data_IF_792000008782
#
_entry.id   IF_792000008782
#
_cell.length_a   1.000
_cell.length_b   1.000
_cell.length_c   1.000
_cell.angle_alpha   90.00
_cell.angle_beta   90.00
_cell.angle_gamma   90.00
#
_symmetry.space_group_name_H-M   'P 1'
#
loop_
_entity.id
_entity.type
_entity.pdbx_description
1 polymer ?
#
# COMPACT_ATOMS: atom_id res chain seq x y z
N UNK A 1 66.28 33.61 -49.69
CA UNK A 1 65.38 34.30 -49.96
C UNK A 1 64.46 35.24 -48.28
N UNK A 2 65.83 36.47 -48.50
CA UNK A 2 65.08 37.11 -47.26
C UNK A 2 63.88 37.77 -47.05
N UNK A 3 62.80 37.27 -46.25
CA UNK A 3 61.90 37.92 -45.55
C UNK A 3 61.89 38.87 -44.66
N UNK A 4 61.26 40.10 -45.60
CA UNK A 4 61.57 41.99 -45.07
C UNK A 4 61.51 42.13 -43.26
N UNK A 5 61.99 42.40 -42.89
CA UNK A 5 61.88 43.07 -41.72
C UNK A 5 60.85 43.35 -41.38
N UNK A 6 60.31 44.11 -41.65
CA UNK A 6 58.58 44.53 -41.75
C UNK A 6 57.45 44.12 -42.19
N UNK A 7 57.82 42.84 -42.96
CA UNK A 7 56.95 41.48 -42.84
C UNK A 7 56.85 40.58 -41.32
N UNK A 8 57.86 40.69 -40.82
CA UNK A 8 57.41 39.89 -39.66
C UNK A 8 57.17 41.03 -38.61
N UNK A 9 57.66 42.10 -37.87
CA UNK A 9 56.34 43.28 -37.67
C UNK A 9 55.30 43.28 -37.47
N UNK A 10 54.91 42.88 -39.39
CA UNK A 10 53.23 43.13 -39.46
C UNK A 10 52.66 41.99 -38.88
N UNK A 11 53.27 40.49 -39.07
CA UNK A 11 52.98 39.32 -38.34
C UNK A 11 52.91 39.28 -37.54
N UNK A 12 53.62 39.76 -36.55
CA UNK A 12 53.77 39.74 -35.09
C UNK A 12 52.90 40.72 -34.20
N UNK A 13 52.47 42.03 -35.35
CA UNK A 13 51.09 42.83 -35.04
C UNK A 13 49.98 42.19 -34.61
N UNK A 14 49.93 41.40 -36.08
CA UNK A 14 48.60 40.98 -35.77
C UNK A 14 48.43 39.85 -34.94
N UNK A 15 49.30 38.58 -34.96
CA UNK A 15 49.33 38.04 -33.40
C UNK A 15 49.01 38.30 -32.51
N UNK A 16 49.78 39.46 -31.96
CA UNK A 16 49.19 40.05 -30.57
C UNK A 16 48.51 40.58 -30.69
N UNK A 17 47.51 41.37 -31.77
CA UNK A 17 46.29 41.80 -31.61
C UNK A 17 45.33 40.60 -31.70
N UNK A 18 45.87 39.31 -32.41
CA UNK A 18 44.59 38.40 -31.98
C UNK A 18 44.40 37.38 -31.05
N UNK A 19 45.80 37.22 -30.16
CA UNK A 19 46.05 37.25 -29.27
C UNK A 19 45.45 38.34 -27.76
N UNK A 20 45.65 39.75 -28.17
CA UNK A 20 44.69 40.73 -27.10
C UNK A 20 42.96 40.43 -27.32
N UNK A 21 43.00 40.56 -28.31
CA UNK A 21 41.42 39.96 -29.42
C UNK A 21 40.61 39.19 -28.65
N UNK A 22 41.12 37.84 -28.61
CA UNK A 22 40.68 36.30 -28.03
C UNK A 22 41.21 36.51 -26.23
N UNK A 23 41.73 37.38 -25.91
CA UNK A 23 42.04 37.57 -24.34
C UNK A 23 40.50 38.44 -24.01
N UNK A 24 40.17 39.31 -25.08
CA UNK A 24 39.59 40.70 -24.43
C UNK A 24 37.94 39.93 -25.14
N UNK A 25 38.04 39.26 -25.96
CA UNK A 25 36.45 38.58 -26.37
C UNK A 25 36.19 37.19 -26.06
N UNK A 26 35.35 36.35 -25.03
CA UNK A 26 35.32 35.05 -24.95
C UNK A 26 35.06 34.50 -26.17
N UNK A 27 35.44 33.47 -26.45
CA UNK A 27 35.08 33.22 -27.62
C UNK A 27 33.72 32.17 -27.67
N UNK A 28 32.57 32.58 -28.49
CA UNK A 28 31.00 32.14 -28.09
C UNK A 28 30.88 30.88 -28.23
N UNK A 29 31.91 29.89 -29.02
CA UNK A 29 31.85 28.49 -28.84
C UNK A 29 32.23 27.91 -27.60
N UNK A 30 32.73 28.88 -26.52
CA UNK A 30 33.19 27.69 -25.15
C UNK A 30 31.44 28.46 -24.22
N UNK A 31 31.30 29.65 -24.84
CA UNK A 31 29.71 29.97 -24.05
C UNK A 31 28.51 29.06 -24.52
N UNK A 32 28.77 28.81 -25.91
CA UNK A 32 27.49 27.37 -26.21
C UNK A 32 27.57 26.36 -25.54
N UNK A 33 28.98 25.68 -25.57
CA UNK A 33 29.54 24.69 -24.67
C UNK A 33 29.20 24.43 -23.67
N UNK A 34 29.45 25.76 -23.23
CA UNK A 34 28.74 25.26 -21.29
C UNK A 34 27.56 25.30 -20.93
N UNK A 35 26.71 26.05 -21.48
CA UNK A 35 25.35 26.22 -21.26
C UNK A 35 24.96 24.75 -22.15
N UNK A 36 25.33 24.44 -23.09
CA UNK A 36 24.69 23.12 -23.60
C UNK A 36 24.91 22.03 -22.31
N UNK A 37 25.97 21.98 -21.76
CA UNK A 37 26.52 20.84 -20.81
C UNK A 37 25.58 21.28 -19.68
N UNK A 38 24.85 22.22 -18.89
CA UNK A 38 24.16 22.71 -18.25
C UNK A 38 22.47 22.22 -18.94
N UNK A 39 22.43 22.29 -19.77
CA UNK A 39 21.42 21.79 -20.21
C UNK A 39 21.26 20.10 -20.46
N UNK A 40 21.83 19.89 -20.94
CA UNK A 40 22.42 17.94 -21.07
C UNK A 40 22.52 17.25 -19.43
N UNK A 41 22.69 18.08 -18.51
CA UNK A 41 22.56 17.92 -17.44
C UNK A 41 21.09 17.64 -17.10
N UNK A 42 20.72 18.81 -16.93
CA UNK A 42 18.80 19.23 -16.86
C UNK A 42 18.23 17.71 -17.37
N UNK A 43 18.72 17.78 -18.58
CA UNK A 43 17.68 16.43 -19.42
C UNK A 43 18.41 14.81 -18.99
N UNK A 44 19.70 14.67 -18.37
CA UNK A 44 19.79 13.48 -17.62
C UNK A 44 18.99 13.09 -16.17
N UNK A 45 18.96 14.28 -15.54
CA UNK A 45 18.17 14.41 -13.81
C UNK A 45 17.06 13.96 -13.92
N UNK A 46 16.33 14.49 -15.29
CA UNK A 46 15.04 14.74 -15.61
C UNK A 46 14.45 13.01 -15.78
N UNK A 47 15.26 12.38 -16.06
CA UNK A 47 15.46 10.92 -17.09
C UNK A 47 15.41 10.17 -15.76
N UNK A 48 16.59 10.24 -14.31
CA UNK A 48 16.82 9.95 -13.64
C UNK A 48 15.36 10.17 -12.70
N UNK A 49 14.87 11.05 -12.67
CA UNK A 49 13.62 11.38 -11.86
C UNK A 49 12.40 10.64 -12.32
N UNK A 50 12.16 10.81 -13.84
CA UNK A 50 11.25 9.94 -14.48
C UNK A 50 11.18 8.58 -14.36
N UNK A 51 12.66 8.21 -13.94
CA UNK A 51 12.99 6.62 -13.40
C UNK A 51 12.79 6.57 -12.23
N UNK A 52 12.79 7.04 -11.39
CA UNK A 52 12.45 7.24 -9.96
C UNK A 52 10.64 7.12 -9.92
N UNK A 53 10.06 7.62 -10.92
CA UNK A 53 8.43 7.86 -10.52
C UNK A 53 8.26 6.49 -10.96
N UNK A 54 8.83 6.48 -12.39
CA UNK A 54 8.40 4.87 -12.86
C UNK A 54 8.52 3.49 -11.90
N UNK A 55 9.79 3.83 -11.48
CA UNK A 55 10.22 2.14 -10.25
C UNK A 55 8.99 2.74 -9.16
N UNK A 56 8.64 3.43 -8.36
CA UNK A 56 7.82 3.82 -7.50
C UNK A 56 6.54 3.59 -7.93
N UNK A 57 5.96 3.70 -9.23
CA UNK A 57 5.12 3.19 -9.72
C UNK A 57 4.41 1.47 -9.24
N UNK A 58 5.63 1.45 -10.07
CA UNK A 58 6.19 -0.19 -10.47
C UNK A 58 6.07 -0.93 -9.02
N UNK A 59 6.71 -0.81 -8.27
CA UNK A 59 6.84 -1.02 -6.84
C UNK A 59 5.32 -1.16 -6.76
N UNK A 60 4.90 -0.21 -6.31
CA UNK A 60 3.55 0.14 -5.66
C UNK A 60 2.46 -1.03 -6.58
N UNK A 61 2.53 -1.08 -7.76
CA UNK A 61 1.38 -2.17 -8.77
C UNK A 61 2.10 -3.38 -8.04
N UNK A 62 3.17 -4.00 -8.21
CA UNK A 62 3.75 -5.34 -7.88
C UNK A 62 3.50 -5.77 -6.37
N UNK A 63 3.39 -4.69 -5.63
CA UNK A 63 3.31 -4.82 -4.22
C UNK A 63 1.52 -4.61 -3.93
N UNK A 64 1.11 -4.28 -4.77
CA UNK A 64 -0.83 -4.29 -4.56
C UNK A 64 -1.00 -5.77 -5.35
N UNK A 65 -0.73 -6.14 -6.34
CA UNK A 65 -1.09 -6.60 -6.66
C UNK A 65 -1.70 -7.69 -6.22
N UNK A 66 -2.91 -8.47 -6.53
CA UNK A 66 -3.93 -9.60 -5.57
C UNK A 66 -3.81 -10.94 -6.55
N UNK A 67 -4.05 -11.67 -5.86
CA UNK A 67 -4.29 -12.83 -6.71
C UNK A 67 -5.47 -12.72 -7.76
N UNK A 68 -5.55 -13.53 -8.86
CA UNK A 68 -6.78 -13.56 -9.89
C UNK A 68 -7.61 -14.03 -8.74
N UNK A 69 -8.94 -13.63 -8.00
CA UNK A 69 -9.69 -14.23 -8.00
C UNK A 69 -10.19 -14.14 -6.57
N UNK A 70 -9.53 -13.69 -5.50
CA UNK A 70 -9.20 -13.25 -3.62
C UNK A 70 -10.77 -12.74 -3.64
N UNK A 71 -11.42 -11.72 -4.39
CA UNK A 71 -12.34 -11.66 -3.52
C UNK A 71 -13.73 -12.84 -3.85
N UNK A 72 -13.75 -13.32 -4.66
CA UNK A 72 -14.46 -14.04 -5.20
C UNK A 72 -14.17 -15.85 -4.71
N UNK A 73 -13.33 -15.47 -3.92
CA UNK A 73 -12.81 -17.23 -3.19
C UNK A 73 -12.80 -16.79 -1.75
N UNK A 74 -12.58 -15.91 -1.22
CA UNK A 74 -13.55 -15.14 0.25
C UNK A 74 -14.64 -14.90 -0.01
N UNK A 75 -15.37 -14.75 -0.61
CA UNK A 75 -16.50 -14.82 -0.64
C UNK A 75 -17.58 -16.26 -0.85
N UNK A 76 -16.48 -17.28 -1.38
CA UNK A 76 -16.98 -18.63 -1.39
C UNK A 76 -16.88 -19.25 -0.06
N UNK A 77 -15.76 -18.96 0.46
CA UNK A 77 -15.44 -19.73 2.18
C UNK A 77 -16.62 -19.12 2.96
N UNK A 78 -16.62 -17.85 2.78
CA UNK A 78 -17.87 -17.07 3.78
C UNK A 78 -18.67 -17.69 3.65
N UNK A 79 -18.99 -17.15 2.31
CA UNK A 79 -20.59 -18.11 2.20
C UNK A 79 -20.79 -19.60 2.47
N UNK A 80 -20.60 -20.30 2.36
CA UNK A 80 -20.26 -21.82 2.47
C UNK A 80 -20.63 -22.33 3.92
N UNK A 81 -19.41 -21.71 4.76
CA UNK A 81 -19.30 -21.91 5.69
C UNK A 81 -20.10 -20.89 7.05
N UNK A 82 -20.75 -20.10 6.47
CA UNK A 82 -22.25 -19.55 6.97
C UNK A 82 -23.27 -20.13 7.20
N UNK A 83 -23.47 -20.75 5.69
CA UNK A 83 -24.54 -21.42 5.78
C UNK A 83 -24.69 -22.49 5.82
N UNK A 84 -23.28 -23.05 5.89
CA UNK A 84 -23.37 -24.49 6.96
C UNK A 84 -23.94 -24.44 8.59
N UNK A 85 -22.88 -23.30 9.05
CA UNK A 85 -22.81 -23.32 10.10
C UNK A 85 -24.50 -22.48 10.12
N UNK A 86 -25.52 -21.66 9.79
CA UNK A 86 -27.10 -21.60 10.33
C UNK A 86 -27.48 -22.54 10.42
N UNK A 87 -27.20 -23.60 8.78
CA UNK A 87 -28.41 -24.59 8.97
C UNK A 87 -28.20 -25.16 9.65
N UNK A 88 -26.79 -25.72 10.42
CA UNK A 88 -26.83 -26.64 11.62
C UNK A 88 -26.99 -25.90 12.77
N UNK A 89 -27.18 -24.35 13.35
CA UNK A 89 -27.66 -24.19 14.15
C UNK A 89 -28.76 -23.82 14.50
N UNK A 90 -29.78 -24.04 12.95
CA UNK A 90 -30.83 -23.93 13.03
C UNK A 90 -31.14 -25.54 13.20
N UNK A 91 -30.88 -26.13 12.80
CA UNK A 91 -31.49 -27.80 13.39
C UNK A 91 -30.71 -28.48 14.48
N UNK A 92 -29.77 -27.98 15.21
CA UNK A 92 -29.84 -28.05 16.91
C UNK A 92 -30.94 -27.57 17.42
N UNK A 93 -31.61 -26.15 17.44
CA UNK A 93 -32.28 -25.36 17.71
C UNK A 93 -34.00 -26.13 17.66
N UNK A 94 -34.14 -26.16 16.44
CA UNK A 94 -35.58 -27.13 16.36
C UNK A 94 -35.22 -28.60 16.54
N UNK A 95 -34.54 -28.99 16.73
CA UNK A 95 -34.45 -30.38 16.90
C UNK A 95 -34.38 -30.60 18.77
N UNK A 96 -34.25 -29.52 19.66
CA UNK A 96 -34.24 -29.42 20.78
C UNK A 96 -35.57 -28.84 21.17
N UNK A 97 -36.03 -28.02 20.78
CA UNK A 97 -37.45 -27.08 20.47
C UNK A 97 -38.44 -28.14 20.49
N UNK A 98 -38.62 -29.05 19.77
CA UNK A 98 -39.81 -29.67 19.08
C UNK A 98 -39.57 -30.99 19.78
N UNK A 99 -38.72 -31.39 20.59
CA UNK A 99 -38.24 -32.68 20.88
C UNK A 99 -37.74 -32.83 22.80
N UNK A 100 -38.40 -33.48 23.23
CA UNK A 100 -38.03 -33.56 24.92
C UNK A 100 -36.76 -34.99 24.78
N UNK A 101 -36.98 -35.77 23.81
CA UNK A 101 -35.92 -36.51 23.41
C UNK A 101 -35.37 -36.48 21.93
N UNK A 102 -34.49 -35.63 21.59
CA UNK A 102 -34.08 -35.15 20.33
C UNK A 102 -33.20 -36.39 19.72
N UNK A 103 -33.86 -36.21 18.24
CA UNK A 103 -32.83 -37.23 17.42
C UNK A 103 -31.15 -37.14 17.50
N UNK A 104 -30.96 -37.80 18.59
CA UNK A 104 -28.78 -37.69 17.94
C UNK A 104 -28.49 -37.76 17.15
N UNK A 105 -28.69 -38.87 15.95
CA UNK A 105 -28.31 -38.86 15.14
C UNK A 105 -28.05 -37.25 14.03
N UNK A 106 -29.05 -36.82 14.12
CA UNK A 106 -29.40 -35.40 13.74
C UNK A 106 -28.48 -34.85 14.30
N UNK A 107 -28.50 -34.48 15.64
CA UNK A 107 -27.54 -33.14 16.64
C UNK A 107 -26.28 -33.90 16.62
N UNK A 108 -25.92 -35.04 16.00
CA UNK A 108 -24.32 -35.08 15.96
C UNK A 108 -24.39 -34.78 14.15
N UNK A 109 -24.83 -35.01 13.05
CA UNK A 109 -24.69 -34.62 11.89
C UNK A 109 -24.66 -32.64 12.08
N UNK A 110 -25.85 -32.36 12.45
CA UNK A 110 -25.68 -30.65 13.06
C UNK A 110 -24.34 -30.50 13.62
N UNK A 111 -23.88 -30.89 14.63
CA UNK A 111 -22.74 -30.52 15.12
C UNK A 111 -21.09 -30.45 14.31
N UNK A 112 -21.38 -31.81 13.46
CA UNK A 112 -20.75 -31.95 12.34
C UNK A 112 -20.50 -30.94 11.85
N UNK A 113 -21.50 -30.30 11.10
CA UNK A 113 -22.07 -29.34 9.98
C UNK A 113 -21.28 -27.44 10.84
N UNK A 114 -21.23 -27.35 12.18
CA UNK A 114 -20.56 -26.39 12.81
C UNK A 114 -18.93 -26.68 12.77
N UNK A 115 -18.52 -27.96 12.79
CA UNK A 115 -17.04 -28.13 12.77
C UNK A 115 -16.63 -27.83 10.85
N UNK A 116 -17.34 -28.50 10.24
CA UNK A 116 -16.83 -28.34 9.14
C UNK A 116 -17.27 -26.77 8.37
N UNK A 117 -18.06 -25.93 9.16
CA UNK A 117 -18.07 -24.58 8.90
C UNK A 117 -16.91 -24.00 8.89
N UNK A 118 -16.04 -24.04 10.24
CA UNK A 118 -15.31 -23.65 11.13
C UNK A 118 -13.67 -23.86 10.09
N UNK A 119 -13.54 -25.48 9.47
CA UNK A 119 -12.91 -25.96 8.94
C UNK A 119 -12.75 -25.14 7.37
N UNK A 120 -13.75 -24.93 6.80
CA UNK A 120 -13.93 -24.24 5.32
C UNK A 120 -13.03 -22.84 5.53
N UNK A 121 -13.65 -22.12 6.84
CA UNK A 121 -12.23 -21.49 6.53
C UNK A 121 -11.01 -20.95 7.22
N UNK A 122 -11.10 -21.93 7.92
CA UNK A 122 -9.37 -22.31 8.66
C UNK A 122 -8.74 -22.39 7.01
N UNK A 123 -9.44 -23.77 6.10
CA UNK A 123 -8.54 -23.85 4.76
C UNK A 123 -8.42 -22.69 4.11
N UNK A 124 -9.44 -21.70 3.76
CA UNK A 124 -9.43 -20.51 3.16
C UNK A 124 -8.69 -19.67 3.53
N UNK A 125 -8.06 -19.86 4.59
CA UNK A 125 -7.36 -18.76 5.45
C UNK A 125 -6.12 -19.34 5.19
N UNK A 126 -5.49 -20.20 5.46
CA UNK A 126 -4.25 -21.64 5.03
C UNK A 126 -4.24 -20.97 3.44
N UNK A 127 -4.87 -20.94 2.66
CA UNK A 127 -5.02 -20.99 0.83
C UNK A 127 -4.70 -19.54 0.56
N UNK A 128 -5.61 -18.49 1.30
CA UNK A 128 -4.86 -17.34 0.61
C UNK A 128 -3.45 -16.60 1.71
N UNK A 129 -3.16 -17.13 2.47
CA UNK A 129 -1.50 -17.57 2.80
C UNK A 129 -0.87 -17.52 1.87
N UNK A 130 -1.12 -19.10 1.82
CA UNK A 130 0.27 -19.57 0.45
C UNK A 130 -0.08 -18.76 -0.33
N UNK A 131 -0.72 -18.47 -1.11
CA UNK A 131 -0.90 -17.83 -2.74
C UNK A 131 0.01 -16.30 -2.19
N UNK A 132 -0.43 -15.70 -1.50
CA UNK A 132 0.05 -14.37 -0.98
C UNK A 132 1.33 -14.64 -0.69
N UNK A 133 2.19 -15.83 -0.33
CA UNK A 133 3.45 -16.30 -0.20
C UNK A 133 4.19 -16.52 -1.73
N UNK A 134 3.02 -16.89 -2.51
CA UNK A 134 3.70 -17.45 -4.21
C UNK A 134 3.70 -15.74 -4.31
N UNK A 135 3.02 -14.62 -4.45
CA UNK A 135 2.81 -13.50 -4.97
C UNK A 135 3.81 -12.91 -4.52
N UNK A 136 4.55 -13.00 -3.16
CA UNK A 136 5.69 -12.03 -2.66
C UNK A 136 6.88 -12.65 -3.25
N UNK A 137 6.90 -13.80 -3.34
CA UNK A 137 8.11 -14.77 -4.39
C UNK A 137 7.92 -14.32 -5.80
N UNK A 138 6.87 -13.95 -6.56
CA UNK A 138 7.45 -13.25 -7.17
C UNK A 138 7.57 -12.29 -7.98
N UNK A 139 7.15 -11.19 -6.82
CA UNK A 139 7.63 -9.88 -6.95
C UNK A 139 9.44 -10.14 -6.59
N UNK A 140 9.46 -10.65 -5.42
CA UNK A 140 10.75 -10.90 -5.42
C UNK A 140 12.26 -11.35 -6.34
N UNK A 141 11.15 -12.29 -7.15
CA UNK A 141 12.12 -12.06 -8.48
C UNK A 141 11.86 -11.14 -9.17
N UNK A 142 11.11 -10.22 -9.23
CA UNK A 142 10.96 -9.05 -10.38
C UNK A 142 11.89 -7.82 -9.92
N UNK A 143 12.28 -8.06 -8.37
CA UNK A 143 13.36 -7.00 -7.91
C UNK A 143 12.48 -5.97 -7.42
N UNK A 144 11.41 -6.32 -6.95
CA UNK A 144 10.37 -5.49 -6.22
C UNK A 144 9.64 -5.89 -4.19
N UNK A 145 10.71 -6.94 -3.96
CA UNK A 145 11.21 -6.93 -2.68
C UNK A 145 11.47 -5.84 -2.03
N UNK A 146 10.36 -5.59 -0.54
CA UNK A 146 10.85 -4.19 0.07
C UNK A 146 12.74 -3.88 -0.02
N UNK A 147 13.87 -4.79 0.11
CA UNK A 147 14.95 -4.90 0.67
C UNK A 147 15.43 -4.49 -1.20
N UNK A 148 15.29 -4.57 -2.19
CA UNK A 148 15.54 -4.53 -3.52
C UNK A 148 14.73 -3.20 -3.96
N UNK A 149 13.47 -3.13 -3.67
CA UNK A 149 13.22 -1.53 -4.15
C UNK A 149 13.99 -0.74 -3.43
N UNK A 150 14.22 -0.90 -2.33
CA UNK A 150 14.92 0.78 -1.25
C UNK A 150 16.47 0.70 -1.80
N UNK A 151 17.28 -0.96 -2.52
CA UNK A 151 18.47 -0.35 -2.79
C UNK A 151 18.30 0.19 -4.04
N UNK A 152 17.29 -0.28 -4.96
CA UNK A 152 17.15 0.65 -6.72
C UNK A 152 16.60 2.19 -6.30
N UNK A 153 15.63 2.58 -5.15
CA UNK A 153 15.81 3.97 -4.45
C UNK A 153 16.92 4.95 -4.34
N UNK A 154 17.66 4.02 -3.42
CA UNK A 154 19.21 5.03 -2.69
C UNK A 154 20.12 5.02 -3.54
N UNK A 155 19.98 4.29 -5.13
CA UNK A 155 20.84 4.55 -5.88
C UNK A 155 20.82 5.42 -7.17
N UNK A 156 19.20 5.28 -7.45
CA UNK A 156 18.62 6.98 -8.09
C UNK A 156 18.88 8.10 -7.16
N UNK A 157 18.97 7.83 -5.64
CA UNK A 157 19.14 9.11 -5.13
C UNK A 157 19.98 9.68 -5.41
N UNK A 158 21.10 8.86 -5.18
CA UNK A 158 22.70 8.81 -5.00
C UNK A 158 23.12 9.86 -6.36
N UNK A 159 22.57 8.80 -7.82
CA UNK A 159 22.83 9.36 -9.00
C UNK A 159 22.25 10.78 -9.46
N UNK A 160 20.23 10.98 -9.04
CA UNK A 160 20.25 12.43 -8.96
C UNK A 160 20.95 13.41 -8.26
N UNK A 161 21.29 13.15 -6.97
CA UNK A 161 22.04 14.06 -5.87
C UNK A 161 23.59 14.53 -6.78
N UNK A 162 24.34 13.71 -7.52
CA UNK A 162 25.34 13.61 -7.81
C UNK A 162 24.94 14.80 -9.37
N UNK A 163 24.52 14.23 -10.31
CA UNK A 163 24.03 15.40 -10.84
C UNK A 163 23.22 16.38 -10.85
N UNK A 164 22.76 17.18 -9.50
CA UNK A 164 22.27 18.38 -9.22
C UNK A 164 23.58 18.81 -8.50
N UNK A 165 24.17 18.19 -7.85
CA UNK A 165 25.41 18.99 -7.57
C UNK A 165 26.74 19.01 -8.22
N UNK A 166 27.24 18.56 -9.85
CA UNK A 166 27.62 18.93 -10.77
C UNK A 166 26.95 20.19 -11.60
N UNK A 167 25.90 20.42 -11.55
CA UNK A 167 24.82 21.64 -12.31
C UNK A 167 24.96 22.45 -11.71
N UNK A 168 24.82 22.36 -10.12
CA UNK A 168 24.77 23.39 -9.48
C UNK A 168 26.70 24.20 -9.30
N UNK A 169 27.39 23.26 -9.30
CA UNK A 169 28.22 23.85 -9.83
C UNK A 169 28.81 24.14 -10.86
N UNK A 170 28.55 23.92 -12.24
CA UNK A 170 28.21 24.52 -13.54
C UNK A 170 27.51 26.07 -13.45
N UNK A 171 26.77 25.86 -12.82
CA UNK A 171 25.80 27.41 -12.85
C UNK A 171 26.41 28.39 -12.00
N UNK A 172 27.12 27.98 -11.10
CA UNK A 172 28.02 29.15 -9.72
C UNK A 172 29.24 28.99 -11.20
N UNK A 173 30.07 28.52 -11.71
CA UNK A 173 31.06 28.77 -12.27
C UNK A 173 30.89 29.93 -13.48
N UNK A 174 29.38 29.96 -14.28
CA UNK A 174 29.36 30.63 -15.59
C UNK A 174 29.68 32.05 -15.00
N UNK A 175 30.55 32.47 -16.35
CA UNK A 175 31.45 34.15 -16.20
C UNK A 175 30.19 34.96 -16.22
N UNK A 176 29.85 36.03 -15.52
CA UNK A 176 29.21 36.98 -15.42
C UNK A 176 30.21 38.21 -16.72
N UNK A 177 30.58 38.09 -17.17
CA UNK A 177 31.61 38.65 -18.48
C UNK A 177 30.37 37.97 -19.94
N UNK A 178 30.09 36.99 -19.64
CA UNK A 178 29.46 36.10 -20.59
C UNK A 178 27.97 36.04 -20.55
N UNK A 179 27.20 35.22 -19.56
CA UNK A 179 25.70 35.56 -19.63
C UNK A 179 25.53 36.34 -18.60
N UNK A 180 24.10 36.71 -18.68
CA UNK A 180 23.39 37.72 -17.91
C UNK A 180 23.10 37.19 -16.22
N UNK A 181 23.09 38.35 -15.67
CA UNK A 181 22.60 38.06 -14.00
C UNK A 181 20.91 37.05 -14.30
N UNK A 182 20.66 37.62 -15.00
CA UNK A 182 19.12 36.81 -15.03
C UNK A 182 19.22 34.66 -15.84
N UNK A 183 19.88 34.65 -16.81
CA UNK A 183 19.79 33.76 -17.18
C UNK A 183 20.46 32.68 -15.47
N UNK A 184 21.54 33.48 -15.26
CA UNK A 184 22.13 32.89 -14.21
C UNK A 184 21.29 32.17 -13.08
N UNK A 185 19.70 33.35 -12.50
CA UNK A 185 19.42 33.49 -11.78
C UNK A 185 17.79 32.41 -12.32
N UNK A 186 17.81 32.21 -13.34
CA UNK A 186 16.33 31.63 -14.53
C UNK A 186 17.08 29.60 -13.87
N UNK A 187 18.75 29.75 -14.50
CA UNK A 187 18.97 28.19 -14.27
C UNK A 187 18.99 27.85 -12.60
N UNK A 188 19.28 28.62 -11.73
CA UNK A 188 19.71 28.67 -10.13
C UNK A 188 17.68 28.01 -10.12
N UNK A 189 17.10 28.81 -10.44
CA UNK A 189 15.83 28.52 -9.78
C UNK A 189 14.95 27.25 -10.73
N UNK A 190 15.31 27.01 -11.75
CA UNK A 190 15.70 25.53 -12.22
C UNK A 190 15.97 24.17 -11.22
N UNK A 191 17.35 24.61 -10.98
CA UNK A 191 17.94 23.81 -9.69
C UNK A 191 17.11 23.58 -8.51
N UNK A 192 16.39 24.70 -8.14
CA UNK A 192 15.72 24.79 -7.07
C UNK A 192 14.14 23.62 -7.43
N UNK A 193 13.61 23.70 -8.64
CA UNK A 193 12.74 23.00 -8.93
C UNK A 193 12.74 21.73 -9.01
N UNK A 194 14.08 21.34 -9.73
CA UNK A 194 14.55 19.67 -9.56
C UNK A 194 14.60 19.05 -8.30
N UNK A 195 15.60 20.10 -7.55
CA UNK A 195 15.47 19.52 -6.04
C UNK A 195 14.62 19.00 -5.27
N UNK A 196 13.43 20.03 -5.98
CA UNK A 196 12.18 19.82 -5.24
C UNK A 196 11.22 18.35 -5.77
N UNK A 197 11.01 18.31 -6.71
CA UNK A 197 11.24 17.66 -7.53
C UNK A 197 11.46 15.75 -7.37
N UNK A 198 12.54 15.94 -7.28
CA UNK A 198 13.36 14.65 -6.48
C UNK A 198 12.99 14.38 -5.19
N UNK A 199 12.87 15.46 -3.84
CA UNK A 199 12.44 15.13 -2.70
C UNK A 199 10.86 14.57 -2.33
N UNK A 200 9.91 15.26 -3.16
CA UNK A 200 8.64 14.55 -3.47
C UNK A 200 8.39 13.42 -4.02
N UNK A 201 9.20 13.00 -4.76
CA UNK A 201 9.50 11.49 -5.39
C UNK A 201 10.07 10.50 -4.51
N UNK A 202 11.09 11.09 -3.44
CA UNK A 202 11.18 10.16 -2.57
C UNK A 202 10.55 10.44 -1.83
N UNK A 203 9.94 10.93 -1.00
CA UNK A 203 8.75 11.64 0.02
C UNK A 203 7.95 10.18 -0.26
N UNK A 204 7.64 9.93 -1.75
CA UNK A 204 6.58 9.29 -2.15
C UNK A 204 6.76 7.58 -1.95
N UNK A 205 8.10 8.04 -2.13
CA UNK A 205 8.32 6.12 -1.60
C UNK A 205 8.91 6.11 0.18
N UNK A 206 8.76 7.02 0.55
CA UNK A 206 8.96 6.63 1.68
C UNK A 206 8.03 6.16 2.24
N UNK A 207 6.38 6.98 1.39
CA UNK A 207 5.19 6.85 2.23
C UNK A 207 4.97 5.28 2.07
N UNK A 208 4.89 5.24 0.62
CA UNK A 208 4.47 3.28 -0.13
C UNK A 208 5.55 2.28 0.32
N UNK A 209 6.32 2.92 1.13
CA UNK A 209 7.40 1.51 1.76
C UNK A 209 7.06 1.35 3.15
N UNK A 210 6.46 2.44 3.83
CA UNK A 210 5.52 2.38 5.41
C UNK A 210 4.20 1.56 5.22
N UNK A 211 3.39 2.20 4.16
CA UNK A 211 2.11 1.73 3.77
C UNK A 211 2.19 -0.01 3.40
N UNK A 212 3.47 -0.27 2.75
CA UNK A 212 3.66 -1.66 2.81
C UNK A 212 3.08 -2.45 3.53
N UNK A 213 4.67 -2.12 4.51
CA UNK A 213 4.44 -2.82 5.49
C UNK A 213 3.73 -2.28 6.59
N UNK A 214 2.14 -1.64 6.74
CA UNK A 214 1.23 -1.96 7.22
C UNK A 214 0.70 -2.68 7.23
N UNK A 215 0.52 -2.43 5.86
CA UNK A 215 -0.56 -3.51 5.03
C UNK A 215 0.06 -5.24 5.22
N UNK A 216 0.89 -5.38 4.78
CA UNK A 216 1.86 -6.78 5.06
C UNK A 216 1.45 -6.99 6.52
N UNK A 217 1.68 -6.11 7.06
CA UNK A 217 1.48 -6.60 8.91
C UNK A 217 0.00 -6.70 9.53
N UNK A 218 -0.76 -5.94 8.81
CA UNK A 218 -2.24 -5.97 9.24
C UNK A 218 -2.58 -7.24 8.70
N UNK A 219 -2.58 -7.76 7.63
CA UNK A 219 -3.06 -8.73 6.74
C UNK A 219 -2.28 -9.92 7.63
N UNK A 220 -0.96 -10.16 7.42
CA UNK A 220 -0.43 -11.36 8.42
C UNK A 220 -0.95 -11.60 9.63
N UNK A 221 -1.07 -10.59 10.19
CA UNK A 221 -1.85 -10.52 11.88
C UNK A 221 -3.46 -11.18 11.66
N UNK A 222 -4.24 -10.52 10.76
CA UNK A 222 -5.43 -10.77 10.29
C UNK A 222 -5.72 -12.26 10.28
N UNK A 223 -4.20 -12.90 9.12
CA UNK A 223 -4.40 -14.76 8.70
C UNK A 223 -4.51 -15.21 9.97
N UNK A 224 -3.36 -14.76 11.03
CA UNK A 224 -3.06 -15.10 12.22
C UNK A 224 -4.49 -15.53 13.72
N UNK A 225 -4.90 -14.18 13.59
CA UNK A 225 -5.90 -13.84 14.58
C UNK A 225 -7.68 -15.02 13.59
N UNK A 226 -7.47 -14.71 12.23
CA UNK A 226 -8.70 -15.88 11.93
C UNK A 226 -8.09 -16.95 12.14
N UNK A 227 -7.03 -17.60 12.12
CA UNK A 227 -6.56 -18.81 11.91
C UNK A 227 -6.87 -19.40 13.52
N UNK A 228 -6.51 -18.39 14.59
CA UNK A 228 -6.54 -18.83 15.91
C UNK A 228 -8.52 -18.91 16.50
N UNK A 229 -8.98 -17.64 16.00
CA UNK A 229 -10.47 -17.76 15.72
C UNK A 229 -11.07 -18.82 15.71
N UNK A 230 -10.74 -19.35 14.70
CA UNK A 230 -11.61 -20.72 13.62
C UNK A 230 -11.03 -21.82 14.73
N UNK A 231 -9.66 -22.30 14.91
CA UNK A 231 -9.76 -23.25 15.45
C UNK A 231 -9.78 -23.47 17.02
N UNK A 232 -10.18 -21.90 17.81
CA UNK A 232 -10.93 -21.94 19.12
C UNK A 232 -12.71 -22.23 19.08
N UNK A 233 -12.93 -21.86 17.63
CA UNK A 233 -14.54 -21.67 17.51
C UNK A 233 -14.42 -23.29 17.01
N UNK A 234 -14.03 -23.93 16.41
CA UNK A 234 -13.88 -25.03 15.70
C UNK A 234 -13.32 -26.47 16.44
N UNK A 235 -12.75 -26.44 17.07
CA UNK A 235 -12.05 -27.80 17.70
C UNK A 235 -12.00 -27.19 19.46
N UNK A 236 -12.14 -26.32 19.85
CA UNK A 236 -12.53 -26.31 21.11
C UNK A 236 -13.58 -25.92 21.57
N UNK A 237 -14.82 -25.20 20.50
CA UNK A 237 -16.33 -25.51 20.65
C UNK A 237 -16.98 -26.27 19.55
N UNK A 238 -17.26 -26.67 18.37
CA UNK A 238 -17.62 -26.95 18.08
C UNK A 238 -17.28 -28.59 18.22
N UNK A 239 -16.12 -29.53 18.06
CA UNK A 239 -15.79 -30.74 17.89
C UNK A 239 -16.03 -30.88 19.17
N UNK A 240 -16.15 -29.95 20.26
CA UNK A 240 -16.47 -30.70 21.47
C UNK A 240 -17.89 -30.91 22.10
N UNK A 241 -18.98 -29.65 21.15
CA UNK A 241 -20.17 -29.76 21.25
C UNK A 241 -20.49 -31.34 20.71
N UNK A 242 -20.02 -31.63 19.97
CA UNK A 242 -20.13 -33.09 18.98
C UNK A 242 -19.62 -33.93 20.09
N UNK A 243 -18.37 -34.27 20.44
CA UNK A 243 -18.63 -35.11 21.55
C UNK A 243 -19.50 -35.24 22.74
N UNK A 244 -20.04 -34.35 22.93
CA UNK A 244 -21.34 -34.17 23.77
C UNK A 244 -22.22 -34.69 23.32
N UNK A 245 -22.52 -34.63 22.40
CA UNK A 245 -23.53 -35.59 21.72
C UNK A 245 -23.38 -36.69 21.29
N UNK A 246 -22.39 -37.17 20.66
CA UNK A 246 -22.66 -38.49 20.39
C UNK A 246 -21.80 -39.75 21.39
N UNK A 247 -21.00 -39.13 22.35
CA UNK A 247 -21.04 -39.72 23.81
C UNK A 247 -21.76 -39.58 25.26
N UNK A 248 -22.93 -38.86 24.44
CA UNK A 248 -23.67 -38.31 25.86
C UNK A 248 -23.20 -37.94 27.14
N UNK A 249 -22.32 -37.23 27.05
CA UNK A 249 -21.41 -36.42 27.46
C UNK A 249 -21.95 -34.83 28.11
N UNK A 250 -23.01 -34.24 28.33
CA UNK A 250 -23.44 -32.70 28.97
C UNK A 250 -22.27 -32.36 29.13
N UNK A 251 -21.43 -32.93 30.19
CA UNK A 251 -20.37 -32.01 30.91
C UNK A 251 -19.15 -31.16 29.41
N UNK A 252 -18.86 -31.80 28.58
CA UNK A 252 -18.54 -31.49 27.30
C UNK A 252 -18.53 -29.86 26.88
N UNK A 253 -19.86 -29.81 27.24
CA UNK A 253 -20.20 -28.54 26.76
C UNK A 253 -19.71 -27.40 27.22
N UNK A 254 -19.45 -27.48 29.08
CA UNK A 254 -18.94 -26.28 29.06
C UNK A 254 -17.34 -26.21 28.36
N UNK A 255 -16.27 -27.01 27.94
CA UNK A 255 -15.03 -26.79 27.13
C UNK A 255 -15.52 -25.97 26.00
N UNK A 256 -16.85 -26.81 25.11
CA UNK A 256 -17.55 -26.09 24.02
C UNK A 256 -17.52 -24.74 24.08
N UNK A 257 -18.68 -24.29 25.49
CA UNK A 257 -18.70 -22.68 25.38
C UNK A 257 -17.01 -22.30 25.79
N UNK A 258 -16.53 -22.27 26.23
CA UNK A 258 -14.82 -21.75 26.17
C UNK A 258 -14.32 -21.69 24.81
N UNK A 259 -14.43 -22.35 24.33
CA UNK A 259 -14.01 -22.61 22.31
C UNK A 259 -14.95 -21.31 21.92
N UNK A 260 -16.01 -21.43 22.34
CA UNK A 260 -16.94 -20.13 21.46
C UNK A 260 -16.25 -18.85 22.15
N UNK A 261 -16.88 -18.85 23.06
CA UNK A 261 -16.23 -17.56 24.08
C UNK A 261 -14.69 -16.49 23.50
N UNK A 262 -13.74 -17.74 23.22
CA UNK A 262 -12.40 -17.23 22.78
C UNK A 262 -12.10 -16.52 21.30
N UNK A 263 -13.39 -17.89 20.84
CA UNK A 263 -13.27 -17.29 18.91
C UNK A 263 -14.37 -16.21 19.15
N UNK A 264 -15.38 -15.78 19.91
CA UNK A 264 -15.55 -14.63 19.42
C UNK A 264 -14.90 -13.47 20.05
N UNK A 265 -14.35 -13.46 20.92
CA UNK A 265 -13.37 -12.51 21.36
C UNK A 265 -12.46 -12.01 20.55
N UNK A 266 -11.73 -12.99 20.17
CA UNK A 266 -10.74 -12.90 18.71
C UNK A 266 -11.17 -12.01 17.82
N UNK A 267 -12.86 -12.63 17.42
CA UNK A 267 -12.88 -11.67 16.20
C UNK A 267 -13.36 -10.18 16.21
N UNK A 268 -13.87 -10.29 17.82
CA UNK A 268 -14.50 -8.94 18.21
C UNK A 268 -13.30 -7.88 18.08
N UNK A 269 -12.15 -7.92 18.23
CA UNK A 269 -10.85 -7.72 18.70
C UNK A 269 -10.46 -7.37 17.43
N UNK A 270 -10.09 -8.41 16.79
CA UNK A 270 -9.60 -8.31 15.03
C UNK A 270 -9.22 -6.78 14.24
N UNK A 271 -10.65 -6.76 14.39
CA UNK A 271 -10.07 -4.95 13.48
C UNK A 271 -9.14 -3.75 14.59
N UNK A 272 -9.50 -3.62 15.84
CA UNK A 272 -8.30 -3.07 16.83
C UNK A 272 -7.03 -3.29 16.55
N UNK A 273 -6.53 -4.80 16.91
CA UNK A 273 -5.20 -5.48 16.96
C UNK A 273 -4.48 -5.56 15.58
N UNK A 274 -5.93 -5.51 14.34
CA UNK A 274 -4.99 -5.58 13.09
C UNK A 274 -4.64 -4.32 12.49
N UNK A 275 -5.03 -3.05 13.33
CA UNK A 275 -4.86 -1.80 12.85
C UNK A 275 -4.00 -0.96 14.12
N UNK A 276 -3.96 -1.48 15.07
CA UNK A 276 -2.80 -1.46 15.94
C UNK A 276 -1.41 -1.96 15.53
N UNK A 277 -1.14 -3.40 15.17
CA UNK A 277 -0.33 -4.11 14.58
C UNK A 277 0.16 -3.35 13.24
N UNK A 278 -0.61 -2.79 12.43
CA UNK A 278 -0.03 -1.78 11.02
C UNK A 278 0.06 -0.99 11.50
N UNK A 279 -0.17 -0.09 12.24
CA UNK A 279 0.29 1.38 12.56
C UNK A 279 1.51 1.36 13.17
N UNK A 280 1.95 0.17 13.95
CA UNK A 280 3.00 0.06 14.44
C UNK A 280 4.39 -0.49 13.17
N UNK A 281 3.72 -1.45 12.79
CA UNK A 281 4.65 -1.99 11.18
C UNK A 281 4.96 -0.44 10.51
N UNK A 282 4.23 0.48 10.75
CA UNK A 282 3.96 1.87 9.69
C UNK A 282 4.97 2.90 10.42
N UNK A 283 4.99 3.06 11.45
CA UNK A 283 5.97 3.93 12.23
C UNK A 283 6.94 3.56 12.09
N UNK A 284 7.59 1.55 12.31
CA UNK A 284 9.04 1.00 12.23
C UNK A 284 9.22 1.37 10.85
N UNK A 285 8.70 0.99 9.90
CA UNK A 285 8.87 1.74 8.38
C UNK A 285 9.30 2.76 8.18
N UNK A 286 8.80 3.90 8.43
CA UNK A 286 8.88 5.28 7.96
C UNK A 286 10.67 5.40 8.84
N UNK A 287 10.49 4.96 10.20
CA UNK A 287 11.84 5.07 10.49
C UNK A 287 12.99 4.59 9.61
N UNK A 288 13.08 3.29 9.78
CA UNK A 288 13.78 2.13 8.60
C UNK A 288 14.10 3.29 7.08
N UNK A 289 13.24 3.20 6.76
CA UNK A 289 13.19 4.36 5.21
C UNK A 289 13.81 5.60 5.51
N UNK A 290 13.62 6.53 6.80
CA UNK A 290 14.04 7.44 6.72
C UNK A 290 16.15 7.63 7.44
N UNK A 291 15.91 6.65 7.80
CA UNK A 291 17.30 5.93 7.69
C UNK A 291 18.22 6.00 6.89
N UNK A 292 17.61 4.78 6.12
CA UNK A 292 18.46 4.92 4.85
C UNK A 292 18.31 5.85 3.31
N UNK A 293 17.77 6.84 3.64
CA UNK A 293 17.26 8.06 2.78
C UNK A 293 17.70 9.33 3.08
N UNK A 294 17.90 9.54 3.86
CA UNK A 294 18.17 10.61 5.04
C UNK A 294 16.68 11.35 5.62
N UNK A 295 17.71 12.80 5.73
CA UNK A 295 16.52 13.68 6.00
C UNK A 295 15.77 13.65 4.43
N UNK A 296 14.58 13.47 4.21
CA UNK A 296 14.01 13.99 2.84
C UNK A 296 13.67 15.23 3.20
N UNK A 297 13.60 16.16 3.30
CA UNK A 297 13.27 17.20 3.14
C UNK A 297 12.06 17.73 3.02
N UNK A 298 10.81 18.43 4.24
CA UNK A 298 9.74 18.41 4.06
C UNK A 298 9.20 19.84 2.67
N UNK A 299 10.03 18.94 1.32
CA UNK A 299 9.38 19.74 0.25
C UNK A 299 7.77 19.23 -0.17
N UNK A 300 7.06 20.34 -0.12
CA UNK A 300 5.64 20.07 -0.23
C UNK A 300 5.50 20.59 -1.39
N UNK A 301 3.81 20.28 -1.78
CA UNK A 301 3.87 20.66 -3.19
C UNK A 301 3.31 22.08 -3.70
N UNK A 302 3.13 23.01 -2.34
CA UNK A 302 3.15 24.23 -1.99
C UNK A 302 4.39 24.94 -2.88
N UNK A 303 5.34 24.95 -1.88
CA UNK A 303 7.11 24.85 -2.61
C UNK A 303 6.78 24.99 -3.87
N UNK A 304 6.76 23.74 -4.61
CA UNK A 304 7.25 23.40 -5.71
C UNK A 304 6.50 24.07 -6.55
N UNK A 305 5.41 24.18 -6.39
CA UNK A 305 4.29 25.35 -7.26
C UNK A 305 4.78 26.59 -7.06
N UNK A 306 5.44 27.26 -5.98
CA UNK A 306 5.75 28.29 -6.18
C UNK A 306 7.19 28.26 -6.20
N UNK A 307 8.48 27.52 -6.28
CA UNK A 307 9.46 27.47 -7.68
C UNK A 307 9.30 27.13 -8.86
N UNK A 308 8.32 26.90 -8.92
CA UNK A 308 7.80 26.91 -10.84
C UNK A 308 7.02 27.95 -11.31
N UNK A 309 6.14 28.90 -10.52
CA UNK A 309 5.51 30.01 -10.81
C UNK A 309 7.10 31.11 -10.71
N UNK A 310 8.30 30.81 -9.49
CA UNK A 310 9.48 31.92 -9.74
C UNK A 310 9.76 31.93 -10.77
N UNK A 311 10.09 29.91 -11.02
CA UNK A 311 11.35 29.82 -12.46
C UNK A 311 10.35 30.51 -13.55
N UNK A 312 8.75 30.58 -13.95
CA UNK A 312 8.21 30.86 -14.81
C UNK A 312 8.26 32.53 -15.17
N UNK A 313 8.38 33.12 -14.13
CA UNK A 313 8.88 34.50 -13.82
C UNK A 313 9.97 34.94 -14.36
N UNK A 314 11.25 34.13 -14.12
CA UNK A 314 12.88 34.60 -14.23
C UNK A 314 13.25 33.98 -15.54
N UNK A 315 12.38 33.06 -16.21
CA UNK A 315 12.64 32.63 -17.55
C UNK A 315 12.25 33.31 -18.62
N UNK A 316 11.21 34.46 -18.41
CA UNK A 316 10.93 35.50 -18.89
C UNK A 316 11.60 36.32 -19.57
N UNK A 317 12.78 36.71 -18.69
CA UNK A 317 14.06 37.61 -18.90
C UNK A 317 15.00 37.23 -19.10
N UNK A 318 15.00 35.82 -19.46
CA UNK A 318 16.39 35.27 -19.50
C UNK A 318 16.40 34.41 -20.77
N UNK A 319 14.88 33.87 -21.92
CA UNK A 319 15.19 33.03 -22.77
C UNK A 319 16.35 31.96 -22.72
N UNK A 320 15.93 30.67 -21.84
CA UNK A 320 16.78 29.65 -21.61
C UNK A 320 16.08 28.44 -22.92
N UNK A 321 17.23 28.12 -23.67
CA UNK A 321 16.32 27.26 -24.61
C UNK A 321 15.74 25.85 -23.94
N UNK A 322 14.53 25.28 -25.09
CA UNK A 322 14.13 24.13 -24.44
C UNK A 322 13.22 24.11 -23.32
N UNK A 323 13.33 25.16 -22.65
CA UNK A 323 12.59 25.82 -21.45
C UNK A 323 11.21 25.34 -21.62
N UNK A 324 9.99 26.07 -22.21
CA UNK A 324 8.60 25.47 -22.63
C UNK A 324 8.25 24.18 -22.94
N UNK A 325 9.15 23.30 -23.31
CA UNK A 325 9.14 22.17 -22.62
C UNK A 325 9.59 21.20 -21.65
N UNK A 326 10.38 21.79 -20.77
CA UNK A 326 10.66 21.36 -19.57
C UNK A 326 9.76 21.84 -18.34
N UNK A 327 9.63 22.87 -18.97
CA UNK A 327 8.42 23.50 -18.03
C UNK A 327 7.16 22.29 -17.88
N UNK A 328 6.54 22.58 -19.14
CA UNK A 328 5.48 21.07 -19.41
C UNK A 328 6.10 19.84 -18.79
N UNK A 329 7.12 19.47 -18.32
CA UNK A 329 6.98 18.08 -18.20
C UNK A 329 7.37 18.35 -16.48
N UNK A 330 7.64 19.52 -16.00
CA UNK A 330 7.73 19.70 -14.76
C UNK A 330 6.37 19.93 -13.89
N UNK A 331 5.37 20.62 -14.65
CA UNK A 331 4.03 21.15 -14.40
C UNK A 331 3.59 19.77 -14.54
N UNK A 332 3.66 18.24 -15.52
CA UNK A 332 2.88 17.19 -15.54
C UNK A 332 3.69 16.21 -14.57
N UNK A 333 4.81 16.16 -14.23
CA UNK A 333 4.69 15.76 -13.25
C UNK A 333 4.46 16.36 -11.64
N UNK A 334 4.21 17.63 -11.45
CA UNK A 334 3.82 17.88 -10.07
C UNK A 334 2.32 17.78 -10.13
N UNK A 335 1.38 17.66 -11.65
CA UNK A 335 0.23 17.20 -11.22
C UNK A 335 -0.19 15.51 -10.85
N UNK A 336 0.81 14.83 -11.35
CA UNK A 336 1.19 13.48 -11.01
C UNK A 336 0.99 13.14 -9.84
N UNK A 337 2.21 14.09 -8.82
CA UNK A 337 2.14 13.66 -7.87
C UNK A 337 0.98 14.64 -6.96
N UNK A 338 0.19 15.96 -7.06
CA UNK A 338 -0.95 16.32 -6.64
C UNK A 338 -2.08 15.31 -6.95
N UNK A 339 -2.35 14.48 -8.10
CA UNK A 339 -3.52 13.58 -7.89
C UNK A 339 -2.92 12.28 -7.35
N UNK A 340 -1.62 11.98 -6.67
CA UNK A 340 -1.35 11.03 -6.00
C UNK A 340 -1.65 11.11 -4.62
N UNK A 341 -1.38 12.77 -4.15
CA UNK A 341 -1.46 12.75 -2.38
C UNK A 341 -2.74 12.76 -2.36
N UNK A 342 -4.06 13.28 -3.21
CA UNK A 342 -5.10 13.45 -3.41
C UNK A 342 -5.62 12.16 -2.90
N UNK A 343 -5.16 10.95 -3.89
CA UNK A 343 -5.85 9.81 -4.08
C UNK A 343 -5.62 9.41 -2.64
N UNK A 344 -4.38 9.51 -1.84
CA UNK A 344 -4.26 8.86 -0.61
C UNK A 344 -4.77 9.40 0.42
N UNK A 345 -5.48 10.95 0.18
CA UNK A 345 -6.16 10.94 1.47
C UNK A 345 -7.68 10.46 1.37
N UNK A 346 -8.07 10.19 0.33
CA UNK A 346 -9.41 9.39 -0.05
C UNK A 346 -9.09 8.44 0.62
N UNK A 347 -8.04 7.61 0.10
CA UNK A 347 -8.03 6.25 0.70
C UNK A 347 -7.83 6.42 2.05
N UNK A 348 -7.21 7.22 2.61
CA UNK A 348 -6.94 7.10 3.99
C UNK A 348 -8.75 7.51 4.83
N UNK A 349 -9.55 7.93 4.60
CA UNK A 349 -11.07 8.57 4.95
C UNK A 349 -12.02 7.37 4.31
N UNK A 350 -11.64 6.55 3.82
CA UNK A 350 -12.07 5.34 3.22
C UNK A 350 -12.07 4.71 3.93
N UNK A 351 -10.92 4.12 4.38
CA UNK A 351 -9.95 2.79 5.53
C UNK A 351 -11.03 3.13 6.66
N UNK A 352 -10.88 4.75 7.37
CA UNK A 352 -11.22 5.01 8.22
C UNK A 352 -13.03 4.53 8.95
N UNK A 353 -13.48 4.98 7.44
CA UNK A 353 -14.69 4.81 7.21
C UNK A 353 -15.55 3.39 7.53
N UNK A 354 -14.50 2.08 6.94
CA UNK A 354 -14.68 0.65 6.76
C UNK A 354 -14.22 0.26 8.10
N UNK A 355 -13.11 0.79 8.91
CA UNK A 355 -12.93 0.32 10.28
C UNK A 355 -14.21 0.36 11.32
N UNK A 356 -14.83 1.48 11.13
CA UNK A 356 -15.74 1.71 11.90
C UNK A 356 -17.13 0.80 11.25
N UNK A 357 -17.04 0.90 10.19
CA UNK A 357 -18.49 -0.54 9.72
C UNK A 357 -18.27 -1.83 9.91
N UNK A 358 -16.60 -2.36 9.80
CA UNK A 358 -16.20 -3.48 10.39
C UNK A 358 -16.27 -3.51 11.81
N UNK A 359 -15.96 -2.72 12.44
CA UNK A 359 -16.09 -2.84 14.41
C UNK A 359 -18.01 -3.35 14.63
N UNK A 360 -18.55 -2.16 14.33
CA UNK A 360 -20.20 -3.16 14.49
C UNK A 360 -20.52 -4.52 13.38
N UNK A 361 -20.36 -5.13 12.81
CA UNK A 361 -20.42 -5.60 11.96
C UNK A 361 -19.68 -6.96 12.96
N UNK A 362 -18.54 -6.66 13.02
CA UNK A 362 -17.86 -8.23 13.95
C UNK A 362 -18.65 -8.05 15.20
N UNK A 363 -18.73 -6.90 15.81
CA UNK A 363 -20.01 -7.19 17.26
C UNK A 363 -20.92 -7.65 17.37
N UNK A 364 -21.75 -7.40 16.36
CA UNK A 364 -23.40 -8.03 15.53
C UNK A 364 -22.96 -9.41 15.41
N UNK A 365 -21.99 -10.04 14.50
CA UNK A 365 -21.47 -11.37 14.81
C UNK A 365 -21.22 -12.50 15.62
N UNK A 366 -20.40 -11.42 16.49
CA UNK A 366 -19.66 -12.22 17.61
C UNK A 366 -20.51 -11.94 18.87
N UNK A 367 -20.75 -10.98 18.93
CA UNK A 367 -21.90 -10.95 20.80
C UNK A 367 -22.67 -12.03 20.43
N UNK A 368 -23.65 -12.37 19.88
CA UNK A 368 -24.58 -13.81 19.92
C UNK A 368 -23.79 -15.34 19.80
N UNK A 369 -22.83 -15.08 19.61
CA UNK A 369 -21.69 -15.94 19.39
C UNK A 369 -21.22 -16.51 21.30
N UNK A 370 -20.43 -15.21 21.37
CA UNK A 370 -20.13 -15.31 22.36
C UNK A 370 -21.17 -15.31 24.12
N UNK A 371 -22.48 -15.26 23.72
CA UNK A 371 -24.02 -15.52 24.50
C UNK A 371 -23.88 -17.14 24.28
N UNK A 372 -23.65 -17.64 23.36
CA UNK A 372 -23.93 -19.02 22.77
C UNK A 372 -22.89 -19.71 23.60
N UNK A 373 -21.82 -19.19 23.58
CA UNK A 373 -20.83 -20.04 24.50
C UNK A 373 -20.86 -20.45 25.94
N UNK A 374 -21.44 -18.72 26.60
CA UNK A 374 -21.76 -18.33 27.42
C UNK A 374 -22.79 -19.49 28.38
N UNK A 375 -24.15 -19.82 27.41
CA UNK A 375 -25.58 -20.34 27.59
C UNK A 375 -24.88 -22.00 27.46
N UNK A 376 -23.83 -22.37 26.79
CA UNK A 376 -23.28 -23.85 26.92
C UNK A 376 -23.01 -24.04 28.27
N UNK A 377 -21.58 -23.20 28.52
CA UNK A 377 -20.95 -23.34 29.44
C UNK A 377 -22.29 -23.60 31.29
N UNK A 378 -23.33 -22.97 31.25
CA UNK A 378 -24.08 -22.64 31.74
C UNK A 378 -25.38 -23.83 31.96
N UNK A 379 -25.58 -24.55 30.90
CA UNK A 379 -25.79 -26.00 30.16
C UNK A 379 -25.13 -26.67 31.05
N UNK A 380 -23.90 -27.11 30.67
CA UNK A 380 -23.16 -28.47 30.86
C UNK A 380 -22.87 -28.32 32.50
N UNK A 381 -22.55 -27.04 32.91
CA UNK A 381 -22.25 -26.95 34.73
C UNK A 381 -23.37 -27.53 35.54
N UNK A 382 -24.79 -27.05 34.50
CA UNK A 382 -25.94 -26.86 35.24
C UNK A 382 -26.62 -28.71 35.19
N UNK A 383 -25.77 -29.21 34.59
CA UNK A 383 -26.56 -30.65 34.02
C UNK A 383 -26.56 -31.23 35.06
N UNK A 384 -25.67 -31.39 36.22
CA UNK A 384 -25.67 -32.63 37.25
C UNK A 384 -27.20 -32.64 38.48
N UNK A 385 -27.41 -31.11 38.01
CA UNK A 385 -28.27 -30.28 39.68
C UNK A 385 -29.87 -30.24 38.58
N UNK A 386 -29.63 -30.23 37.14
CA UNK A 386 -30.63 -29.71 36.52
C UNK A 386 -31.03 -30.68 34.81
N UNK A 387 -30.77 -31.94 34.99
CA UNK A 387 -30.57 -32.62 33.64
C UNK A 387 -31.91 -32.43 32.87
N UNK A 388 -32.86 -32.11 33.31
CA UNK A 388 -34.43 -31.84 32.65
C UNK A 388 -34.20 -30.38 31.64
N UNK A 389 -33.68 -29.74 32.44
CA UNK A 389 -33.03 -28.31 31.49
C UNK A 389 -32.36 -28.29 30.68
N UNK A 390 -31.00 -29.35 30.30
CA UNK A 390 -29.86 -29.21 29.56
C UNK A 390 -30.71 -28.97 27.83
N UNK A 391 -31.27 -29.37 27.20
CA UNK A 391 -31.91 -29.56 26.14
C UNK A 391 -32.51 -28.41 25.65
N UNK A 392 -33.33 -27.97 27.05
CA UNK A 392 -34.29 -25.93 26.56
C UNK A 392 -33.43 -25.37 26.87
N UNK A 393 -31.81 -25.32 27.55
CA UNK A 393 -30.69 -24.10 27.40
C UNK A 393 -29.98 -24.66 26.38
N UNK A 394 -29.39 -25.69 26.05
CA UNK A 394 -28.74 -25.87 23.96
C UNK A 394 -29.78 -25.24 23.37
N UNK A 395 -30.83 -25.59 23.18
CA UNK A 395 -31.83 -24.90 21.92
C UNK A 395 -32.41 -23.08 22.20
N UNK A 396 -31.79 -22.64 23.06
CA UNK A 396 -31.69 -21.34 23.86
C UNK A 396 -30.95 -20.79 23.01
N UNK A 397 -29.52 -21.38 23.66
CA UNK A 397 -28.54 -21.38 23.10
C UNK A 397 -28.04 -20.76 21.29
N UNK A 398 -28.91 -22.41 20.60
CA UNK A 398 -28.68 -22.22 19.58
C UNK A 398 -29.67 -21.33 18.72
N UNK A 399 -30.61 -20.96 19.35
CA UNK A 399 -31.31 -19.66 18.84
C UNK A 399 -30.70 -18.67 18.64
N UNK A 400 -30.04 -17.85 19.57
CA UNK A 400 -28.68 -16.89 19.66
C UNK A 400 -27.79 -17.18 19.05
N UNK A 401 -26.94 -18.31 18.85
CA UNK A 401 -26.42 -18.92 17.77
C UNK A 401 -26.98 -18.52 16.44
N UNK A 402 -27.95 -19.12 16.22
CA UNK A 402 -28.41 -18.58 14.54
C UNK A 402 -28.32 -17.35 13.90
N UNK A 403 -28.59 -16.36 15.01
CA UNK A 403 -28.36 -14.75 14.61
C UNK A 403 -27.25 -14.01 14.46
N UNK A 404 -26.29 -14.69 15.08
CA UNK A 404 -24.88 -14.87 14.25
C UNK A 404 -24.60 -15.47 13.19
N UNK A 405 -25.05 -16.43 12.93
CA UNK A 405 -24.53 -16.98 11.58
C UNK A 405 -25.17 -16.31 10.51
N UNK A 406 -26.72 -15.59 10.99
CA UNK A 406 -27.75 -14.84 9.84
C UNK A 406 -26.79 -13.67 9.69
N UNK A 407 -26.49 -13.00 10.93
CA UNK A 407 -25.80 -11.56 10.38
C UNK A 407 -24.32 -11.78 9.88
N UNK A 408 -23.61 -12.92 10.07
CA UNK A 408 -21.90 -13.04 9.21
C UNK A 408 -22.43 -13.68 7.76
N UNK A 409 -23.93 -14.32 7.13
CA UNK A 409 -24.32 -14.63 6.18
C UNK A 409 -24.82 -13.28 5.63
N UNK A 410 -25.47 -12.47 5.83
CA UNK A 410 -25.86 -10.83 5.64
C UNK A 410 -24.64 -10.20 5.22
N UNK A 411 -23.97 -9.71 5.79
CA UNK A 411 -22.35 -9.46 5.72
C UNK A 411 -21.68 -9.96 4.57
N UNK A 412 -21.99 -11.36 4.75
CA UNK A 412 -20.84 -12.00 3.64
C UNK A 412 -21.88 -11.43 1.57
N UNK A 413 -22.93 -11.69 1.87
CA UNK A 413 -24.06 -11.08 0.84
C UNK A 413 -24.03 -9.64 0.79
N UNK A 414 -24.06 -8.71 1.67
CA UNK A 414 -24.10 -7.64 1.12
C UNK A 414 -22.49 -7.61 0.60
N UNK A 415 -21.33 -7.94 1.14
CA UNK A 415 -20.08 -7.51 0.59
C UNK A 415 -19.78 -8.11 -0.62
N UNK A 416 -20.93 -9.36 -1.15
CA UNK A 416 -20.34 -9.90 -2.63
C UNK A 416 -21.01 -9.11 -3.34
N UNK A 417 -22.08 -8.48 -2.77
CA UNK A 417 -23.10 -7.59 -4.11
C UNK A 417 -22.22 -6.34 -4.18
N UNK A 418 -22.03 -5.47 -3.52
CA UNK A 418 -21.27 -4.11 -3.81
C UNK A 418 -19.88 -4.32 -4.60
N UNK A 419 -19.32 -3.90 -6.02
CA UNK A 419 -18.25 -4.09 -6.11
C UNK A 419 -17.21 -3.50 -5.71
N UNK A 420 -15.54 -4.11 -5.63
CA UNK A 420 -15.01 -3.65 -4.70
C UNK A 420 -15.14 -3.85 -3.09
N UNK A 421 -15.96 -4.60 -2.44
CA UNK A 421 -16.66 -4.33 -0.79
C UNK A 421 -15.93 -5.93 -0.33
N UNK A 422 -15.60 -6.51 -1.22
CA UNK A 422 -15.09 -7.68 -1.08
C UNK A 422 -12.97 -7.51 -0.44
N UNK A 423 -12.63 -6.37 -0.98
CA UNK A 423 -11.14 -6.49 -0.82
C UNK A 423 -11.00 -5.63 0.91
N UNK A 424 -12.25 -5.39 1.42
CA UNK A 424 -11.99 -4.86 2.85
C UNK A 424 -12.41 -5.73 4.17
N UNK A 425 -12.73 -6.74 4.09
CA UNK A 425 -12.95 -7.91 5.04
C UNK A 425 -11.63 -8.53 5.67
N UNK A 426 -10.03 -7.84 5.56
CA UNK A 426 -9.29 -8.69 6.55
C UNK A 426 -8.47 -7.30 6.41
N UNK A 427 -8.24 -6.89 7.04
CA UNK A 427 -7.09 -5.91 7.50
C UNK A 427 -6.87 -5.05 6.61
N UNK A 428 -7.35 -4.89 5.25
CA UNK A 428 -6.81 -4.54 4.11
C UNK A 428 -7.38 -2.65 4.21
N UNK A 429 -7.04 -2.27 3.73
CA UNK A 429 -6.41 -0.85 3.56
C UNK A 429 -7.15 -0.60 1.58
N UNK A 430 -7.68 0.27 1.42
CA UNK A 430 -8.24 0.21 0.04
C UNK A 430 -7.13 -0.06 -0.72
N UNK A 431 -6.45 -1.15 -1.69
CA UNK A 431 -5.63 -1.25 -2.68
C UNK A 431 -6.13 0.20 -3.59
N UNK A 432 -4.86 1.34 -4.22
CA UNK A 432 -4.90 1.54 -5.31
C UNK A 432 -5.62 0.87 -6.52
N UNK A 433 -6.46 1.18 -7.09
CA UNK A 433 -6.44 0.30 -8.59
C UNK A 433 -5.62 0.28 -9.48
N UNK A 434 -5.08 -0.44 -10.15
CA UNK A 434 -3.71 -0.86 -10.99
C UNK A 434 -3.63 -0.42 -11.98
N UNK A 435 -5.42 0.11 -12.28
CA UNK A 435 -5.45 0.55 -13.36
C UNK A 435 -4.86 2.37 -13.91
N UNK A 436 -5.36 2.75 -12.89
CA UNK A 436 -5.09 4.43 -12.51
C UNK A 436 -3.51 4.55 -12.52
N UNK A 437 -2.50 3.29 -11.92
CA UNK A 437 -1.00 3.23 -12.22
C UNK A 437 -0.60 3.05 -13.10
N UNK A 438 -0.83 1.91 -13.91
CA UNK A 438 -0.94 2.11 -15.80
C UNK A 438 -1.09 3.24 -16.28
N UNK A 439 -2.11 3.84 -15.94
CA UNK A 439 -2.21 4.96 -16.80
C UNK A 439 -1.44 5.95 -16.47
N UNK A 440 -0.34 5.89 -15.01
CA UNK A 440 0.45 6.58 -14.64
C UNK A 440 1.59 6.43 -15.34
N UNK A 441 2.01 5.52 -15.46
CA UNK A 441 3.19 4.78 -16.21
C UNK A 441 3.06 4.69 -17.76
N UNK A 442 1.61 5.02 -18.36
CA UNK A 442 1.30 5.16 -19.94
C UNK A 442 1.98 7.11 -19.86
N UNK A 443 1.63 7.90 -18.92
CA UNK A 443 1.68 9.23 -19.29
C UNK A 443 3.28 9.63 -18.55
N UNK A 444 3.58 8.91 -17.89
CA UNK A 444 5.38 8.67 -17.82
C UNK A 444 5.90 8.80 -18.90
N UNK A 445 6.16 7.55 -19.81
CA UNK A 445 6.29 7.11 -20.49
C UNK A 445 6.39 8.49 -21.96
N UNK A 446 5.08 8.69 -22.19
CA UNK A 446 4.60 9.93 -23.32
C UNK A 446 5.50 10.91 -22.29
N UNK A 447 5.72 11.39 -21.64
CA UNK A 447 6.66 12.25 -20.83
C UNK A 447 8.10 11.97 -21.46
N UNK A 448 8.05 11.07 -21.35
CA UNK A 448 9.81 10.61 -21.94
C UNK A 448 9.72 10.28 -23.14
N UNK A 449 8.46 10.23 -24.18
CA UNK A 449 8.63 10.24 -25.34
C UNK A 449 8.51 11.78 -26.28
N UNK A 450 8.10 12.72 -25.39
CA UNK A 450 8.00 14.03 -25.87
C UNK A 450 9.64 15.09 -25.86
N UNK A 451 10.28 13.91 -25.28
CA UNK A 451 11.85 15.01 -25.49
C UNK A 451 12.46 15.30 -26.75
N UNK A 452 12.80 16.29 -27.33
CA UNK A 452 14.12 16.35 -28.31
C UNK A 452 15.09 15.28 -28.10
N UNK A 453 15.46 14.76 -28.73
CA UNK A 453 16.33 13.95 -28.83
C UNK A 453 17.70 15.10 -28.71
N UNK A 454 18.52 15.36 -28.19
CA UNK A 454 20.06 16.17 -28.33
C UNK A 454 20.56 15.17 -29.16
N UNK A 455 20.35 15.54 -30.49
CA UNK A 455 21.59 15.67 -31.57
C UNK A 455 22.69 16.07 -31.91
#
# INVERSE_FOLDING_TARGET
MTISKRVRTFFLGVLIAHCLFSLIFPCPARAADELASILSLTDQIIDEELALLSHNTNFRIETNDQSKGRSLRQFLYNLTASSVSLASATTISASRWANTRPDQNLLEVSAAGLVAGQAIIQGGIVTEKALDMIQERRARRRGYSLKEATATTEELKTNIDALLRRRDDLVAALDPAVYSSAIKKALSAETLVLFEMRNLSLAEFARFYADQRKRKSARDNSYLNGLLATSAGGYGGSLMGLLATSRGQPSLTVPAGIGFITSSALVMASPVVNRFVGNRAHKKGALEIRARLGEISQSSLLALDANLNDLALKNKQSVIPGYTERMAIYSAECDVLRRQLEREKQVESKGDSQFKKRMVANALISGPKLAWGVMLITAGDGFENRPARFNERVAEAATVYTVSQSAWLLDTVTSGSTPGSLKFTIGGQVPFEVKDLEYRLEKLAELKSRRPTSK
#
